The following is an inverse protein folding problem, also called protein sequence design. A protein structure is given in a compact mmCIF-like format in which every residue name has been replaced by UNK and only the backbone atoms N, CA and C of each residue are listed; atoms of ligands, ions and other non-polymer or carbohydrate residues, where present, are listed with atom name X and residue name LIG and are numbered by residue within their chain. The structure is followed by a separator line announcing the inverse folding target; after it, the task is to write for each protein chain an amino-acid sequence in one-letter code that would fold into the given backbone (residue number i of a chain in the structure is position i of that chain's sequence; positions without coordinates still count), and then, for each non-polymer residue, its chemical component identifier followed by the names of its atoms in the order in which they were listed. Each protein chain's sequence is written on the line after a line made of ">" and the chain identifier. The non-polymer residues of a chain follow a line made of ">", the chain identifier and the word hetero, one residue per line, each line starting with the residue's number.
data_IF_496303299213
#
_entry.id   IF_496303299213
#
_cell.length_a   1.000
_cell.length_b   1.000
_cell.length_c   1.000
_cell.angle_alpha   90.00
_cell.angle_beta   90.00
_cell.angle_gamma   90.00
#
_symmetry.space_group_name_H-M   'P 1'
#
loop_
_entity.id
_entity.type
_entity.pdbx_description
1 polymer ?
#
# COMPACT_ATOMS: atom_id res chain seq x y z
N UNK A 1 0.42 -8.95 0.62
CA UNK A 1 1.76 -8.61 1.18
C UNK A 1 2.29 -10.47 0.89
N UNK A 2 1.82 -11.56 1.51
CA UNK A 2 2.68 -12.76 1.15
C UNK A 2 2.62 -13.06 -0.50
N UNK A 3 1.22 -12.99 -0.98
CA UNK A 3 1.58 -13.07 -2.64
C UNK A 3 2.91 -12.06 -3.29
N UNK A 4 3.15 -10.91 -2.72
CA UNK A 4 4.23 -10.19 -3.27
C UNK A 4 5.38 -10.51 -2.95
N UNK A 5 6.00 -11.41 -1.28
CA UNK A 5 6.80 -11.83 -0.79
C UNK A 5 6.91 -13.08 -2.47
N UNK A 6 6.06 -13.77 -2.63
CA UNK A 6 6.19 -14.70 -3.49
C UNK A 6 6.72 -14.76 -4.97
N UNK A 7 6.06 -13.13 -5.57
CA UNK A 7 6.32 -13.10 -6.79
C UNK A 7 7.75 -12.49 -6.91
N UNK A 8 8.31 -11.73 -5.84
CA UNK A 8 9.48 -11.41 -5.61
C UNK A 8 10.67 -12.27 -5.66
N UNK A 9 10.41 -13.48 -5.12
CA UNK A 9 11.45 -14.10 -4.88
C UNK A 9 11.73 -14.49 -3.27
N UNK A 10 11.03 -15.47 -2.78
CA UNK A 10 11.16 -15.99 -1.32
C UNK A 10 12.32 -16.19 -0.69
N UNK A 11 13.89 -16.29 -1.35
CA UNK A 11 14.67 -16.91 -0.77
C UNK A 11 15.63 -15.59 -0.80
N UNK A 12 15.47 -14.18 -1.70
CA UNK A 12 15.88 -12.88 -1.97
C UNK A 12 15.39 -12.14 -0.55
N UNK A 13 13.78 -12.21 -0.31
CA UNK A 13 13.44 -11.63 1.30
C UNK A 13 13.78 -12.32 2.19
N UNK A 14 13.61 -13.79 2.29
CA UNK A 14 14.45 -14.35 3.65
C UNK A 14 15.90 -13.89 4.22
N UNK A 15 16.83 -13.79 2.60
CA UNK A 15 18.29 -13.12 3.33
C UNK A 15 18.58 -12.22 3.74
N UNK A 16 17.37 -10.94 3.29
CA UNK A 16 17.23 -9.62 3.62
C UNK A 16 16.58 -9.54 4.82
N UNK A 17 15.42 -9.81 5.21
CA UNK A 17 14.93 -10.13 6.02
C UNK A 17 15.48 -10.49 7.48
N UNK A 18 16.32 -11.76 7.56
CA UNK A 18 16.80 -12.12 8.27
C UNK A 18 15.85 -13.36 9.16
N UNK A 19 14.88 -13.62 8.31
CA UNK A 19 13.32 -14.73 8.56
C UNK A 19 12.60 -14.75 7.72
N UNK A 20 11.87 -16.20 7.85
CA UNK A 20 11.01 -16.84 6.86
C UNK A 20 10.22 -15.99 6.59
N UNK A 21 9.42 -16.04 5.33
CA UNK A 21 8.40 -15.16 5.34
C UNK A 21 7.40 -15.50 5.63
N UNK A 22 7.07 -16.66 5.82
CA UNK A 22 5.98 -16.73 7.33
C UNK A 22 5.96 -16.25 8.79
N UNK A 23 7.11 -16.38 9.47
CA UNK A 23 7.60 -15.61 10.81
C UNK A 23 7.27 -13.97 10.27
N UNK A 24 7.92 -13.36 9.30
CA UNK A 24 7.56 -11.94 8.65
C UNK A 24 6.13 -11.74 9.04
N UNK A 25 5.63 -12.34 7.87
CA UNK A 25 3.87 -11.96 8.16
C UNK A 25 3.39 -12.13 9.65
N UNK A 26 3.71 -13.33 10.64
CA UNK A 26 3.31 -12.94 11.68
C UNK A 26 3.46 -12.50 12.63
N UNK A 27 5.26 -11.98 12.63
CA UNK A 27 5.53 -10.94 13.50
C UNK A 27 5.04 -9.19 12.73
N UNK A 28 4.62 -8.82 11.69
CA UNK A 28 3.67 -7.94 10.84
C UNK A 28 2.21 -7.28 11.63
N UNK A 29 1.60 -9.26 11.75
CA UNK A 29 0.25 -8.86 11.56
C UNK A 29 0.24 -8.82 13.14
N UNK A 30 1.12 -9.17 14.00
CA UNK A 30 1.32 -8.72 15.72
C UNK A 30 2.05 -7.23 15.89
N UNK A 31 2.58 -6.88 15.30
CA UNK A 31 3.08 -5.39 15.26
C UNK A 31 1.93 -4.49 14.80
N UNK A 32 0.97 -4.60 13.89
CA UNK A 32 -0.31 -4.05 13.72
C UNK A 32 -0.93 -4.05 14.81
N UNK A 33 -1.65 -5.00 15.36
CA UNK A 33 -2.16 -5.07 16.24
C UNK A 33 -2.09 -5.10 17.67
N UNK A 34 -0.71 -4.50 17.30
CA UNK A 34 0.06 -4.15 19.20
C UNK A 34 -0.17 -2.46 19.54
N UNK A 35 -0.90 -1.70 18.50
CA UNK A 35 -0.94 -0.61 18.30
C UNK A 35 -1.47 0.45 19.56
N UNK A 36 -0.89 0.60 20.35
CA UNK A 36 -1.64 1.66 21.78
C UNK A 36 -1.55 3.23 21.64
N UNK A 37 -2.56 3.83 22.25
CA UNK A 37 -2.80 4.89 22.11
C UNK A 37 -3.04 5.83 23.48
N UNK A 38 -2.16 6.91 23.92
CA UNK A 38 -2.30 7.32 25.59
C UNK A 38 -3.21 8.68 24.97
N UNK A 39 -4.41 8.46 25.52
CA UNK A 39 -5.10 9.93 25.81
C UNK A 39 -5.80 9.90 26.99
N UNK A 40 -5.82 11.35 27.83
CA UNK A 40 -5.91 11.62 29.31
C UNK A 40 -5.75 10.45 30.24
N UNK A 41 -4.46 10.11 30.06
CA UNK A 41 -4.06 9.21 31.18
C UNK A 41 -4.36 7.05 31.08
N UNK A 42 -5.25 7.64 30.04
CA UNK A 42 -5.82 6.26 29.95
C UNK A 42 -5.34 5.34 28.38
N UNK A 43 -4.76 4.28 28.43
CA UNK A 43 -4.37 3.56 27.17
C UNK A 43 -5.64 2.94 27.16
N UNK A 44 -5.11 2.93 24.90
CA UNK A 44 -6.40 2.58 24.21
C UNK A 44 -5.73 2.00 23.34
N UNK A 45 -6.34 0.25 22.77
CA UNK A 45 -5.69 -0.51 21.92
C UNK A 45 -6.50 0.47 20.46
N UNK A 46 -5.63 0.62 19.37
CA UNK A 46 -6.02 1.00 18.09
C UNK A 46 -6.58 -0.32 16.87
N UNK A 47 -8.08 -0.31 17.09
CA UNK A 47 -8.65 -1.82 16.60
C UNK A 47 -8.32 -1.98 15.12
N UNK A 48 -8.55 -1.03 14.05
CA UNK A 48 -8.19 -0.68 12.95
C UNK A 48 -7.19 0.04 12.37
N UNK A 49 -7.14 0.24 10.75
CA UNK A 49 -5.80 0.92 10.30
C UNK A 49 -4.62 1.09 10.95
N UNK A 50 -3.80 1.87 10.30
CA UNK A 50 -2.36 2.19 10.74
C UNK A 50 -2.21 3.46 11.60
N UNK A 51 -1.26 3.42 12.82
CA UNK A 51 -0.87 4.42 13.48
C UNK A 51 -0.28 6.08 12.21
N UNK A 52 -0.90 6.42 11.93
CA UNK A 52 -0.50 7.69 10.80
C UNK A 52 0.67 8.45 11.24
N UNK A 53 1.24 8.32 12.57
CA UNK A 53 3.40 8.49 12.21
C UNK A 53 3.65 7.41 12.27
N UNK A 54 3.83 6.20 12.13
CA UNK A 54 4.75 4.91 11.74
C UNK A 54 5.72 5.22 10.49
N UNK A 55 6.81 5.08 10.63
CA UNK A 55 7.50 5.09 9.68
C UNK A 55 6.81 3.76 8.99
N UNK A 56 6.37 2.48 9.12
CA UNK A 56 5.67 1.41 8.08
C UNK A 56 4.43 2.07 7.52
N UNK A 57 3.71 3.32 7.99
CA UNK A 57 2.62 3.94 7.44
C UNK A 57 2.58 3.79 6.15
N UNK A 58 3.30 4.87 5.51
CA UNK A 58 3.89 4.87 4.07
C UNK A 58 3.69 4.13 3.32
N UNK A 59 4.42 2.96 3.38
CA UNK A 59 4.68 1.66 3.11
C UNK A 59 3.65 0.78 2.45
N UNK A 60 2.91 0.92 3.88
CA UNK A 60 1.34 0.07 4.27
C UNK A 60 0.35 0.77 3.20
N UNK A 61 0.11 1.97 3.24
CA UNK A 61 -0.01 2.87 2.10
C UNK A 61 -0.02 2.58 0.71
N UNK A 62 1.14 2.70 0.51
CA UNK A 62 1.74 1.91 -0.96
C UNK A 62 0.91 0.40 -1.80
N UNK A 63 1.94 -0.23 -0.38
CA UNK A 63 1.18 -1.52 -0.42
C UNK A 63 -0.50 -2.03 -1.02
N UNK A 64 -1.01 -0.83 -0.23
CA UNK A 64 -2.58 -0.91 -0.02
C UNK A 64 -3.13 -0.55 -1.31
N UNK A 65 -2.67 0.61 -1.40
CA UNK A 65 -2.84 1.14 -2.69
C UNK A 65 -2.66 0.75 -3.96
N UNK A 66 -1.37 0.15 -4.07
CA UNK A 66 -0.94 -0.23 -5.44
C UNK A 66 -1.67 -1.84 -5.57
N UNK A 67 -2.46 -2.16 -4.40
CA UNK A 67 -3.57 -3.11 -4.92
C UNK A 67 -4.85 -2.91 -5.28
N UNK A 68 -5.19 -1.31 -5.33
CA UNK A 68 -6.06 -0.74 -5.93
C UNK A 68 -5.87 -0.57 -7.31
N UNK A 69 -4.70 -0.22 -7.36
CA UNK A 69 -4.01 0.40 -8.76
C UNK A 69 -3.90 -1.09 -9.67
N UNK A 70 -3.90 -1.94 -9.20
CA UNK A 70 -3.59 -3.14 -10.78
C UNK A 70 -5.46 -3.87 -10.46
N UNK A 71 -6.28 -3.49 -9.32
CA UNK A 71 -7.75 -3.66 -9.84
C UNK A 71 -8.26 -2.48 -11.09
N UNK A 72 -8.14 -1.31 -11.00
CA UNK A 72 -8.51 -0.18 -12.13
C UNK A 72 -7.73 -0.43 -13.04
N UNK A 73 -6.65 -0.91 -13.66
CA UNK A 73 -5.56 -1.06 -14.51
C UNK A 73 -6.32 -1.32 -15.27
N UNK A 74 -6.75 -2.49 -15.85
CA UNK A 74 -7.90 -2.93 -16.63
C UNK A 74 -9.29 -2.31 -16.95
N UNK A 75 -9.33 -1.37 -15.90
CA UNK A 75 -10.67 -0.29 -16.31
C UNK A 75 -10.05 1.05 -16.90
N UNK A 76 -8.70 1.29 -16.60
CA UNK A 76 -8.43 2.29 -17.41
C UNK A 76 -7.83 2.23 -19.11
N UNK A 77 -7.33 0.87 -19.45
CA UNK A 77 -7.31 0.48 -20.45
C UNK A 77 -8.59 0.24 -21.37
N UNK A 78 -9.51 -0.16 -20.66
CA UNK A 78 -11.26 -0.11 -21.32
C UNK A 78 -11.18 1.38 -22.37
N UNK A 79 -11.24 2.14 -20.90
CA UNK A 79 -11.97 3.79 -21.24
C UNK A 79 -10.63 4.45 -21.63
N UNK A 80 -10.80 4.24 -22.56
CA UNK A 80 -9.97 5.43 -23.08
C UNK A 80 -9.36 6.63 -23.14
N UNK A 81 -10.88 7.17 -22.62
CA UNK A 81 -11.18 9.10 -21.96
C UNK A 81 -10.68 9.14 -20.93
N UNK A 82 -10.48 8.29 -20.09
CA UNK A 82 -10.25 8.16 -18.61
C UNK A 82 -9.15 8.15 -18.19
N UNK A 83 -8.65 8.70 -17.49
CA UNK A 83 -7.11 9.21 -16.60
C UNK A 83 -7.00 9.09 -15.16
N UNK A 84 -6.61 8.21 -14.50
CA UNK A 84 -6.83 7.88 -12.70
C UNK A 84 -5.69 8.35 -12.02
N UNK A 85 -4.94 9.64 -11.24
CA UNK A 85 -3.70 9.50 -10.67
C UNK A 85 -4.17 8.98 -9.04
N UNK A 86 -3.46 8.71 -8.32
CA UNK A 86 -3.51 8.47 -6.59
C UNK A 86 -2.59 9.22 -6.16
N UNK A 87 -2.79 9.71 -4.99
CA UNK A 87 -1.65 10.61 -4.35
C UNK A 87 -2.31 9.98 -2.58
N UNK A 88 -1.42 9.38 -2.20
CA UNK A 88 -1.88 8.89 -0.98
C UNK A 88 -3.54 8.21 -0.86
N UNK A 89 -4.18 9.26 -0.43
CA UNK A 89 -6.01 8.72 -0.04
C UNK A 89 -6.82 9.17 -1.53
N UNK A 90 -6.26 10.62 -2.12
CA UNK A 90 -6.81 10.79 -2.89
C UNK A 90 -6.74 10.30 -4.75
N UNK A 91 -7.52 10.72 -5.25
CA UNK A 91 -8.12 9.88 -6.32
C UNK A 91 -8.39 11.03 -7.21
N UNK A 92 -7.23 11.38 -8.43
CA UNK A 92 -7.60 12.16 -9.31
C UNK A 92 -8.13 11.80 -10.54
N UNK A 93 -9.53 12.21 -11.01
CA UNK A 93 -10.14 11.11 -12.27
C UNK A 93 -10.10 12.79 -13.38
N UNK A 94 -9.46 12.27 -14.22
CA UNK A 94 -9.90 12.73 -15.72
C UNK A 94 -10.26 12.16 -16.63
N UNK A 95 -11.92 13.07 -17.52
CA UNK A 95 -12.73 12.13 -17.72
C UNK A 95 -12.60 13.28 -19.11
N UNK A 96 -12.31 12.94 -20.50
CA UNK A 96 -12.24 13.90 -21.52
C UNK A 96 -11.19 13.15 -22.63
N UNK A 97 -11.07 14.08 -23.98
CA UNK A 97 -10.31 13.42 -24.50
C UNK A 97 -8.67 14.00 -24.55
N UNK A 98 -7.99 13.05 -24.36
CA UNK A 98 -6.48 13.30 -24.16
C UNK A 98 -5.71 13.14 -25.28
N UNK A 99 -5.07 14.12 -25.82
CA UNK A 99 -3.75 14.00 -26.59
C UNK A 99 -2.91 13.81 -25.91
N UNK A 100 -2.23 12.69 -26.34
CA UNK A 100 -0.80 11.81 -26.06
C UNK A 100 0.37 12.74 -25.83
N UNK A 101 0.17 13.75 -24.10
CA UNK A 101 1.76 14.32 -23.65
C UNK A 101 2.62 13.51 -22.55
N UNK A 102 3.46 12.43 -22.84
CA UNK A 102 3.72 11.24 -21.95
C UNK A 102 4.81 12.23 -20.86
N UNK A 103 4.59 13.36 -19.91
CA UNK A 103 5.25 13.98 -19.78
C UNK A 103 5.01 13.72 -17.57
N UNK A 104 4.01 13.04 -17.69
CA UNK A 104 3.50 12.70 -15.99
C UNK A 104 3.30 11.31 -15.72
N UNK A 105 4.83 10.66 -15.57
CA UNK A 105 5.30 9.68 -14.38
C UNK A 105 6.31 10.06 -14.01
N UNK A 106 5.90 10.22 -12.52
CA UNK A 106 6.86 10.33 -11.68
C UNK A 106 8.11 9.51 -11.79
N UNK A 107 9.48 9.34 -11.75
CA UNK A 107 10.59 8.15 -11.95
C UNK A 107 10.31 7.69 -10.51
#
# INVERSE_FOLDING_TARGET
>A
MKESIDQNGVVKFQNAAGLTAKGFIELFSLFLKSTFAKWNKSVYLQTSGVRVRSCVSPLLSDLFLGRVDRILAPLQQSLNNVRIFCFVDDYLVFNGPFSINPVFLPQ
#
